data_IF_279354580578
#
_entry.id   IF_279354580578
#
_cell.length_a   1.000
_cell.length_b   1.000
_cell.length_c   1.000
_cell.angle_alpha   90.00
_cell.angle_beta   90.00
_cell.angle_gamma   90.00
#
_symmetry.space_group_name_H-M   'P 1'
#
loop_
_entity.id
_entity.type
_entity.pdbx_description
1 polymer ?
#
# COMPACT_ATOMS: atom_id res chain seq x y z
N UNK A 1 15.30 -19.65 30.31
CA UNK A 1 13.88 -19.52 29.85
C UNK A 1 13.46 -17.97 30.52
N UNK A 2 13.30 -17.66 31.84
CA UNK A 2 13.19 -16.23 32.53
C UNK A 2 14.00 -15.23 31.92
N UNK A 3 14.98 -14.85 32.10
CA UNK A 3 16.47 -13.67 31.58
C UNK A 3 15.60 -13.93 29.67
N UNK A 4 15.90 -15.18 28.82
CA UNK A 4 15.30 -14.64 27.39
C UNK A 4 14.02 -14.00 27.79
N UNK A 5 12.92 -14.37 28.42
CA UNK A 5 11.25 -13.84 28.00
C UNK A 5 11.78 -12.39 28.44
N UNK A 6 12.40 -11.85 29.43
CA UNK A 6 12.82 -10.89 30.47
C UNK A 6 13.46 -9.73 29.21
N UNK A 7 14.23 -10.27 28.43
CA UNK A 7 14.86 -9.69 27.19
C UNK A 7 13.83 -9.24 25.64
N UNK A 8 13.18 -10.61 25.67
CA UNK A 8 12.33 -10.03 24.36
C UNK A 8 11.21 -9.09 25.00
N UNK A 9 10.99 -9.12 26.26
CA UNK A 9 9.71 -7.89 27.16
C UNK A 9 10.43 -6.52 26.94
N UNK A 10 11.74 -6.38 27.35
CA UNK A 10 12.54 -5.40 27.45
C UNK A 10 12.82 -4.85 25.79
N UNK A 11 13.24 -5.59 24.93
CA UNK A 11 12.56 -5.24 23.83
C UNK A 11 11.60 -4.98 23.18
N UNK A 12 10.21 -4.99 23.35
CA UNK A 12 9.10 -5.08 22.89
C UNK A 12 8.56 -3.74 24.06
N UNK A 13 9.02 -3.20 24.94
CA UNK A 13 8.83 -2.06 26.03
C UNK A 13 9.86 -1.34 25.24
N UNK A 14 10.65 -1.11 24.47
CA UNK A 14 11.59 -0.13 23.45
C UNK A 14 12.67 -0.05 24.62
N UNK A 15 13.35 -0.60 25.73
CA UNK A 15 14.04 -0.39 26.18
C UNK A 15 15.57 -0.19 25.87
N UNK A 16 15.97 1.01 26.19
CA UNK A 16 17.90 0.57 25.68
C UNK A 16 18.43 -0.46 26.38
N UNK A 17 19.10 -1.30 26.17
CA UNK A 17 19.79 -2.26 26.39
C UNK A 17 21.20 -2.47 26.40
N UNK A 18 22.35 -2.97 27.13
CA UNK A 18 23.75 -2.59 27.15
C UNK A 18 23.81 -3.51 25.89
N UNK A 19 25.10 -3.64 25.57
CA UNK A 19 25.65 -4.15 24.11
C UNK A 19 25.53 -5.56 24.66
N UNK A 20 26.26 -6.18 25.52
CA UNK A 20 26.15 -7.99 25.86
C UNK A 20 24.83 -8.16 26.05
N UNK A 21 23.43 -7.64 26.47
CA UNK A 21 22.22 -7.61 26.39
C UNK A 21 21.67 -8.23 24.94
N UNK A 22 21.78 -7.14 23.67
CA UNK A 22 21.87 -7.13 22.41
C UNK A 22 22.26 -8.52 21.78
N UNK A 23 23.74 -8.42 22.63
CA UNK A 23 24.39 -10.44 21.92
C UNK A 23 23.92 -11.20 21.96
N UNK A 24 23.11 -11.32 23.57
CA UNK A 24 22.65 -12.56 24.26
C UNK A 24 20.69 -12.70 23.25
N UNK A 25 20.06 -11.23 23.21
CA UNK A 25 19.34 -11.11 22.30
C UNK A 25 19.37 -12.05 21.12
N UNK A 26 20.28 -11.56 20.05
CA UNK A 26 20.40 -11.73 18.49
C UNK A 26 20.19 -13.52 18.75
N UNK A 27 21.60 -14.11 19.92
CA UNK A 27 21.79 -15.22 20.05
C UNK A 27 19.99 -16.28 19.87
N UNK A 28 19.61 -15.70 20.89
CA UNK A 28 18.17 -16.56 21.08
C UNK A 28 16.79 -16.11 19.92
N UNK A 29 17.26 -14.61 19.55
CA UNK A 29 16.52 -14.41 17.76
C UNK A 29 16.73 -16.13 16.68
N UNK A 30 17.76 -16.31 17.03
CA UNK A 30 18.31 -17.08 15.91
C UNK A 30 17.80 -18.37 15.72
N UNK A 31 17.30 -18.76 17.35
CA UNK A 31 16.47 -20.10 17.46
C UNK A 31 14.98 -20.08 17.03
N UNK A 32 14.59 -18.73 16.64
CA UNK A 32 13.49 -18.54 16.39
C UNK A 32 12.86 -19.59 14.67
N UNK A 33 11.93 -20.16 14.74
CA UNK A 33 12.09 -21.14 13.46
C UNK A 33 10.29 -20.43 13.22
N UNK A 34 9.83 -19.77 13.89
CA UNK A 34 8.36 -19.67 13.47
C UNK A 34 8.51 -18.02 12.56
N UNK A 35 7.76 -18.62 11.03
CA UNK A 35 8.14 -17.52 9.93
C UNK A 35 7.21 -16.09 10.60
N UNK A 36 5.94 -16.16 11.16
CA UNK A 36 5.54 -14.99 11.91
C UNK A 36 6.43 -14.18 12.72
N UNK A 37 6.36 -14.64 13.51
CA UNK A 37 7.90 -14.14 14.66
C UNK A 37 8.95 -13.70 13.82
N UNK A 38 9.78 -14.53 12.89
CA UNK A 38 10.85 -13.67 12.41
C UNK A 38 10.02 -12.78 11.49
N UNK A 39 8.87 -12.59 10.77
CA UNK A 39 8.66 -11.50 10.07
C UNK A 39 8.40 -10.51 11.14
N UNK A 40 8.30 -10.57 12.57
CA UNK A 40 8.08 -9.23 13.42
C UNK A 40 9.67 -9.14 13.85
N UNK A 41 10.80 -9.74 13.99
CA UNK A 41 11.89 -9.68 13.94
C UNK A 41 12.55 -8.48 13.46
N UNK A 42 12.48 -9.27 11.88
CA UNK A 42 12.50 -8.10 10.73
C UNK A 42 11.67 -6.75 10.90
N UNK A 43 10.54 -6.70 11.41
CA UNK A 43 9.81 -5.23 11.33
C UNK A 43 10.48 -4.44 12.37
N UNK A 44 11.30 -5.17 13.62
CA UNK A 44 11.86 -4.57 14.93
C UNK A 44 13.05 -3.74 13.98
N UNK A 45 14.25 -4.58 13.56
CA UNK A 45 15.06 -3.80 13.02
C UNK A 45 14.80 -3.23 11.55
N UNK A 46 13.69 -3.29 10.77
CA UNK A 46 13.75 -2.01 9.69
C UNK A 46 13.18 -0.52 10.83
N UNK A 47 12.64 -0.59 11.78
CA UNK A 47 11.58 0.36 12.69
C UNK A 47 12.89 0.88 13.52
N UNK A 48 13.69 0.29 13.61
CA UNK A 48 14.39 0.64 15.07
C UNK A 48 14.01 1.02 16.51
N UNK A 49 12.69 -0.18 16.88
CA UNK A 49 12.15 0.18 18.15
C UNK A 49 12.75 -0.32 19.10
N UNK A 50 12.99 -1.79 19.27
CA UNK A 50 13.86 -2.49 19.96
C UNK A 50 14.98 -2.91 20.06
N UNK A 51 15.40 -2.34 18.52
CA UNK A 51 16.93 -2.87 18.51
C UNK A 51 17.56 -2.25 17.43
N UNK A 52 18.85 -0.96 17.42
CA UNK A 52 19.05 -0.46 16.66
C UNK A 52 18.63 -0.66 14.90
N UNK A 53 18.43 0.24 14.32
CA UNK A 53 18.05 0.07 12.84
C UNK A 53 18.91 -0.39 12.38
N UNK A 54 18.44 -1.56 11.73
CA UNK A 54 19.59 -2.06 10.47
C UNK A 54 18.26 -2.58 9.61
N UNK A 55 18.68 -2.36 8.54
CA UNK A 55 18.05 -2.23 6.99
C UNK A 55 18.57 -4.06 6.75
N UNK A 56 19.71 -4.04 6.77
CA UNK A 56 20.46 -5.67 6.35
C UNK A 56 20.13 -6.84 7.18
N UNK A 57 19.86 -6.74 8.08
CA UNK A 57 19.54 -7.46 9.46
C UNK A 57 17.50 -7.83 9.18
N UNK A 58 17.01 -6.59 8.95
CA UNK A 58 15.32 -6.71 8.15
C UNK A 58 15.29 -7.56 7.21
N UNK A 59 15.88 -7.33 6.22
CA UNK A 59 15.90 -8.18 5.22
C UNK A 59 16.01 -9.82 4.92
N UNK A 60 17.65 -9.97 6.37
CA UNK A 60 17.51 -11.57 6.55
C UNK A 60 16.67 -12.03 6.79
N UNK A 61 15.60 -11.26 8.13
CA UNK A 61 14.75 -11.62 8.69
C UNK A 61 13.49 -12.31 7.90
N UNK A 62 13.59 -11.21 7.15
CA UNK A 62 12.39 -11.10 6.01
C UNK A 62 12.17 -12.30 5.04
N UNK A 63 14.03 -12.53 4.54
CA UNK A 63 13.80 -13.57 3.33
C UNK A 63 13.67 -15.02 4.49
N UNK A 64 14.23 -15.22 5.02
CA UNK A 64 13.80 -16.12 6.40
C UNK A 64 12.46 -16.56 6.29
N UNK A 65 11.65 -15.97 7.23
CA UNK A 65 10.26 -16.00 6.74
C UNK A 65 9.46 -16.08 5.80
N UNK A 66 10.15 -15.38 4.52
CA UNK A 66 9.19 -15.56 3.59
C UNK A 66 9.68 -16.83 2.59
N UNK A 67 10.84 -17.49 3.04
CA UNK A 67 10.82 -18.95 2.03
C UNK A 67 10.43 -20.00 3.14
N UNK A 68 9.66 -19.42 4.14
CA UNK A 68 8.68 -20.42 4.78
C UNK A 68 7.13 -20.08 4.84
N UNK A 69 6.98 -19.32 3.33
CA UNK A 69 5.68 -19.04 2.77
C UNK A 69 4.76 -17.97 3.86
N UNK A 70 5.35 -16.99 4.80
CA UNK A 70 4.91 -16.26 5.68
C UNK A 70 4.82 -14.86 4.19
N UNK A 71 3.56 -14.14 4.47
CA UNK A 71 2.73 -13.42 3.16
C UNK A 71 3.25 -12.13 3.07
N UNK A 72 3.25 -11.80 5.14
CA UNK A 72 3.37 -10.24 5.21
C UNK A 72 5.18 -10.22 5.08
N UNK A 73 6.09 -12.14 5.52
CA UNK A 73 7.07 -11.35 4.99
C UNK A 73 7.67 -10.89 3.48
N UNK A 74 6.60 -12.09 2.75
CA UNK A 74 6.80 -11.63 1.15
C UNK A 74 5.99 -10.22 0.65
N UNK A 75 5.26 -9.55 0.86
CA UNK A 75 5.04 -8.49 1.09
C UNK A 75 6.20 -7.46 1.40
N UNK A 76 6.45 -7.57 2.37
CA UNK A 76 7.79 -7.08 2.56
C UNK A 76 8.79 -6.88 1.50
N UNK A 77 9.69 -7.80 1.17
CA UNK A 77 11.09 -8.46 0.17
C UNK A 77 9.88 -7.55 -0.57
N UNK A 78 8.86 -7.50 -1.75
CA UNK A 78 8.47 -6.86 -2.61
C UNK A 78 8.69 -5.54 -2.48
N UNK A 79 8.15 -4.52 -1.50
CA UNK A 79 8.47 -3.86 -0.76
C UNK A 79 9.50 -3.39 -0.95
N UNK A 80 10.39 -3.82 -0.35
CA UNK A 80 12.47 -3.67 -0.13
C UNK A 80 12.61 -3.57 -1.56
N UNK A 81 12.22 -4.95 -2.42
CA UNK A 81 12.58 -4.26 -3.71
C UNK A 81 12.44 -3.65 -4.95
N UNK A 82 10.90 -2.84 -4.58
CA UNK A 82 10.69 -1.95 -5.00
C UNK A 82 11.12 -0.26 -5.23
N UNK A 83 11.62 0.01 -3.36
CA UNK A 83 11.97 0.94 -3.25
C UNK A 83 13.81 1.16 -3.05
N UNK A 84 14.23 0.38 -2.24
CA UNK A 84 15.80 0.09 -2.11
C UNK A 84 17.01 -0.41 -3.43
N UNK A 85 16.43 -0.89 -4.71
CA UNK A 85 16.93 -1.20 -5.46
C UNK A 85 17.13 -0.06 -6.78
N UNK A 86 17.40 0.68 -6.35
CA UNK A 86 18.10 1.43 -8.10
C UNK A 86 17.99 0.48 -9.21
N UNK A 87 17.37 1.01 -10.17
CA UNK A 87 18.46 0.84 -11.72
C UNK A 87 18.29 -0.61 -12.04
N UNK A 88 17.92 -1.25 -12.10
CA UNK A 88 17.83 -2.69 -13.32
C UNK A 88 17.60 -4.16 -12.05
N UNK A 89 17.20 -4.42 -11.15
CA UNK A 89 16.99 -5.56 -10.35
C UNK A 89 15.44 -5.82 -9.67
N UNK A 90 14.64 -4.96 -10.85
CA UNK A 90 12.95 -5.26 -10.19
C UNK A 90 12.62 -6.27 -11.03
N UNK A 91 12.73 -7.32 -10.94
CA UNK A 91 12.38 -8.63 -11.44
C UNK A 91 11.78 -8.89 -9.79
N UNK A 92 12.59 -9.39 -8.98
CA UNK A 92 12.31 -10.03 -7.82
C UNK A 92 10.84 -9.01 -7.09
N UNK A 93 10.57 -8.28 -7.49
CA UNK A 93 9.59 -7.40 -6.42
C UNK A 93 7.86 -8.32 -7.10
N UNK A 94 8.33 -8.22 -8.54
CA UNK A 94 6.79 -8.55 -8.50
C UNK A 94 6.69 -10.07 -8.47
N UNK A 95 7.99 -10.88 -8.47
CA UNK A 95 7.98 -12.33 -7.75
C UNK A 95 7.47 -12.34 -6.48
N UNK A 96 8.30 -11.66 -5.52
CA UNK A 96 7.80 -11.72 -4.21
C UNK A 96 6.18 -10.98 -3.89
N UNK A 97 5.41 -10.31 -4.67
CA UNK A 97 4.60 -9.93 -4.22
C UNK A 97 3.64 -10.89 -4.87
N UNK A 98 3.87 -11.67 -5.87
CA UNK A 98 2.83 -12.43 -6.55
C UNK A 98 2.86 -13.91 -5.45
N UNK A 99 3.74 -14.02 -4.90
CA UNK A 99 3.48 -15.04 -3.37
C UNK A 99 2.76 -14.92 -2.75
N UNK A 100 3.18 -13.73 -2.27
CA UNK A 100 2.09 -13.03 -1.17
C UNK A 100 0.87 -12.28 -1.92
N UNK A 101 0.60 -12.36 -2.75
CA UNK A 101 -0.53 -12.59 -3.55
C UNK A 101 -1.64 -13.42 -3.23
N UNK A 102 -1.36 -14.55 -4.16
CA UNK A 102 -1.53 -15.69 -4.42
C UNK A 102 -2.22 -16.14 -2.59
N UNK A 103 -1.52 -15.63 -1.86
CA UNK A 103 -2.05 -16.19 -0.50
C UNK A 103 -3.18 -15.47 0.29
N UNK A 104 -3.72 -14.24 -0.86
CA UNK A 104 -5.04 -13.17 -0.61
C UNK A 104 -4.28 -12.01 0.22
N UNK A 105 -2.88 -11.74 0.34
CA UNK A 105 -2.30 -10.61 0.69
C UNK A 105 -3.12 -9.29 0.03
N UNK A 106 -3.46 -9.03 0.71
CA UNK A 106 -4.46 -7.90 0.26
C UNK A 106 -3.70 -5.73 -0.73
N UNK A 107 -2.46 -5.72 0.16
CA UNK A 107 -1.67 -5.05 -0.34
C UNK A 107 -0.56 -5.13 -1.78
N UNK A 108 -0.24 -6.66 -1.23
CA UNK A 108 0.74 -7.40 -1.93
C UNK A 108 -0.28 -7.46 -3.56
N UNK A 109 -1.49 -7.98 -3.49
CA UNK A 109 -2.54 -7.96 -4.62
C UNK A 109 -2.55 -6.30 -5.34
N UNK A 110 -2.70 -5.09 -4.62
CA UNK A 110 -2.65 -4.27 -5.08
C UNK A 110 -1.22 -3.31 -5.61
N UNK A 111 -0.25 -4.07 -5.10
CA UNK A 111 0.97 -3.04 -5.56
C UNK A 111 1.70 -4.11 -6.75
N UNK A 112 1.33 -5.66 -6.59
CA UNK A 112 1.59 -6.45 -7.60
C UNK A 112 0.53 -5.80 -9.46
N UNK A 113 -0.86 -5.06 -8.71
CA UNK A 113 -1.66 -4.51 -10.13
C UNK A 113 -1.17 -3.35 -10.08
N UNK A 114 -0.44 -3.02 -9.99
CA UNK A 114 0.51 -1.40 -9.74
C UNK A 114 1.70 -1.71 -10.45
N UNK A 115 2.47 -2.78 -10.77
CA UNK A 115 3.52 -3.17 -11.42
C UNK A 115 2.85 -3.49 -12.93
N UNK A 116 1.73 -3.97 -12.54
CA UNK A 116 1.82 -4.96 -13.82
C UNK A 116 0.83 -3.35 -14.80
N UNK A 117 0.09 -2.62 -14.22
CA UNK A 117 -0.23 -1.59 -15.14
C UNK A 117 0.79 -0.38 -15.41
N UNK A 118 2.21 -0.39 -14.80
CA UNK A 118 3.24 0.07 -14.97
C UNK A 118 4.19 -0.16 -15.74
N UNK A 119 3.92 -1.99 -16.05
CA UNK A 119 5.43 -2.80 -16.94
C UNK A 119 6.43 -2.53 -16.01
N UNK A 120 6.40 -2.62 -14.78
CA UNK A 120 7.28 -2.13 -14.00
C UNK A 120 7.94 -3.70 -12.97
N UNK A 121 9.14 -3.47 -12.67
CA UNK A 121 8.91 -5.23 -11.73
C UNK A 121 9.49 -6.30 -12.03
N UNK A 122 9.56 -6.36 -12.91
CA UNK A 122 10.15 -7.52 -14.23
C UNK A 122 8.56 -8.00 -14.44
N UNK A 123 7.50 -7.30 -14.49
CA UNK A 123 6.59 -7.90 -15.52
C UNK A 123 6.55 -6.95 -16.42
N UNK A 124 5.67 -7.25 -18.00
CA UNK A 124 5.28 -6.52 -19.08
C UNK A 124 3.97 -5.97 -18.18
N UNK A 125 3.58 -4.87 -19.08
CA UNK A 125 2.50 -4.08 -18.71
C UNK A 125 1.14 -4.91 -19.66
N UNK A 126 0.30 -5.35 -18.99
CA UNK A 126 -0.50 -6.09 -18.27
C UNK A 126 -1.70 -5.21 -17.63
N UNK A 127 -2.84 -4.80 -18.84
CA UNK A 127 -3.61 -3.52 -17.91
C UNK A 127 -5.31 -4.78 -17.76
N UNK A 128 -5.02 -5.82 -17.81
CA UNK A 128 -6.35 -6.78 -17.64
C UNK A 128 -5.83 -7.40 -16.90
N UNK A 129 -4.23 -8.32 -16.47
CA UNK A 129 -4.26 -8.36 -14.63
C UNK A 129 -3.92 -7.62 -13.90
N UNK A 130 -3.88 -6.19 -14.07
CA UNK A 130 -3.75 -5.42 -13.18
C UNK A 130 -5.32 -5.09 -12.99
N UNK A 131 -6.16 -5.11 -13.31
CA UNK A 131 -7.71 -5.13 -12.95
C UNK A 131 -8.02 -6.42 -12.42
N UNK A 132 -8.00 -7.47 -12.50
CA UNK A 132 -8.32 -8.63 -11.76
C UNK A 132 -7.42 -8.67 -10.35
N UNK A 133 -6.56 -7.77 -10.32
CA UNK A 133 -5.77 -7.77 -9.03
C UNK A 133 -6.34 -6.97 -8.52
N UNK A 134 -6.99 -5.80 -9.01
CA UNK A 134 -7.55 -4.36 -8.39
C UNK A 134 -9.36 -5.10 -7.69
N UNK A 135 -9.54 -5.99 -8.72
CA UNK A 135 -10.82 -6.55 -8.43
C UNK A 135 -10.75 -7.01 -6.81
N UNK A 136 -9.67 -7.92 -6.91
CA UNK A 136 -9.63 -8.74 -6.14
C UNK A 136 -9.27 -7.71 -4.01
N UNK A 137 -8.46 -6.74 -4.46
CA UNK A 137 -8.32 -5.78 -3.50
C UNK A 137 -9.63 -4.95 -3.15
N UNK A 138 -10.72 -4.74 -3.91
CA UNK A 138 -11.48 -4.33 -3.66
C UNK A 138 -13.04 -4.97 -3.58
N UNK A 139 -13.05 -6.52 -3.60
CA UNK A 139 -13.73 -7.21 -2.78
C UNK A 139 -13.63 -7.04 -1.60
N UNK A 140 -12.37 -7.17 -1.22
CA UNK A 140 -11.42 -7.12 -0.17
C UNK A 140 -11.45 -6.04 1.15
N UNK A 141 -12.25 -4.58 0.11
CA UNK A 141 -12.23 -3.27 0.64
C UNK A 141 -11.11 -2.32 0.80
N UNK A 142 -10.00 -2.68 -0.15
CA UNK A 142 -8.89 -2.12 0.17
C UNK A 142 -9.44 -0.81 -0.59
N UNK A 143 -9.32 0.46 -0.92
CA UNK A 143 -10.00 2.03 -0.93
C UNK A 143 -8.97 2.09 -2.17
N UNK A 144 -7.57 2.01 -2.34
CA UNK A 144 -6.66 2.29 -2.94
C UNK A 144 -6.96 1.21 -4.01
N UNK A 145 -7.21 -0.06 -4.21
CA UNK A 145 -7.34 -0.87 -5.59
C UNK A 145 -9.05 -0.92 -5.91
N UNK A 146 -10.15 -0.39 -5.05
CA UNK A 146 -11.52 0.27 -5.60
C UNK A 146 -10.90 1.66 -6.48
N UNK A 147 -10.01 2.53 -6.18
CA UNK A 147 -9.53 3.51 -6.82
C UNK A 147 -9.34 3.65 -8.15
N UNK A 148 -8.14 2.66 -7.83
CA UNK A 148 -7.34 1.94 -9.23
C UNK A 148 -7.97 1.45 -9.89
N UNK A 149 -9.30 0.42 -9.63
CA UNK A 149 -10.51 0.29 -10.39
C UNK A 149 -11.00 0.85 -11.03
N UNK A 150 -11.32 2.16 -10.78
CA UNK A 150 -11.97 3.14 -11.11
C UNK A 150 -11.54 3.78 -12.18
N UNK A 151 -9.88 4.13 -12.07
CA UNK A 151 -9.03 4.50 -12.92
C UNK A 151 -9.18 3.64 -14.52
N UNK A 152 -8.84 2.08 -14.30
CA UNK A 152 -9.38 1.84 -15.37
C UNK A 152 -10.25 1.53 -15.69
N UNK A 153 -11.72 1.78 -15.65
CA UNK A 153 -12.84 2.18 -16.25
C UNK A 153 -12.93 3.51 -16.89
N UNK A 154 -12.47 4.38 -16.36
CA UNK A 154 -12.32 6.00 -16.69
C UNK A 154 -11.68 5.86 -18.14
N UNK A 155 -10.53 5.19 -17.85
CA UNK A 155 -9.63 4.91 -19.31
C UNK A 155 -10.00 4.19 -20.03
N UNK A 156 -10.40 3.01 -20.03
CA UNK A 156 -10.49 2.18 -20.36
C UNK A 156 -9.37 0.96 -20.48
N UNK A 157 -8.88 1.10 -19.50
CA UNK A 157 -7.53 -0.08 -19.03
C UNK A 157 -7.64 -1.46 -18.98
N UNK A 158 -7.33 -2.42 -19.68
CA UNK A 158 -7.78 -3.34 -19.72
C UNK A 158 -9.30 -4.05 -19.51
N UNK A 159 -10.56 -2.85 -19.42
CA UNK A 159 -11.62 -3.12 -19.41
C UNK A 159 -12.12 -2.21 -20.72
N UNK A 160 -13.31 -2.52 -21.29
CA UNK A 160 -14.13 -1.36 -21.71
C UNK A 160 -14.16 -0.18 -20.77
N UNK A 161 -14.21 1.01 -21.34
CA UNK A 161 -14.24 2.69 -20.63
C UNK A 161 -16.06 2.47 -20.36
N UNK A 162 -16.02 2.80 -18.78
CA UNK A 162 -17.52 2.98 -18.08
C UNK A 162 -17.16 4.07 -17.22
N UNK A 163 -17.77 5.45 -17.56
CA UNK A 163 -17.64 6.59 -16.60
C UNK A 163 -18.36 6.32 -15.39
N UNK A 164 -19.48 5.98 -15.51
CA UNK A 164 -20.24 5.46 -14.61
C UNK A 164 -20.04 4.31 -13.37
N UNK A 165 -19.65 3.67 -13.90
CA UNK A 165 -19.08 2.14 -13.24
C UNK A 165 -17.67 2.69 -12.81
N UNK A 166 -16.99 4.08 -13.05
CA UNK A 166 -15.52 4.58 -13.16
C UNK A 166 -16.36 5.64 -11.38
N UNK A 167 -17.33 6.04 -11.92
CA UNK A 167 -17.99 7.00 -10.91
C UNK A 167 -18.41 6.36 -9.78
N UNK A 168 -19.00 5.34 -9.97
CA UNK A 168 -19.30 4.21 -8.45
C UNK A 168 -18.19 3.57 -7.65
N UNK A 169 -17.29 3.66 -8.21
CA UNK A 169 -15.96 3.11 -7.73
C UNK A 169 -15.03 4.15 -6.93
N UNK A 170 -14.97 5.12 -7.24
CA UNK A 170 -14.19 6.70 -6.95
C UNK A 170 -15.37 6.89 -5.95
N UNK A 171 -16.69 6.61 -6.15
CA UNK A 171 -17.43 7.08 -4.70
C UNK A 171 -17.72 6.15 -3.36
N UNK A 172 -17.66 4.72 -4.19
CA UNK A 172 -17.29 3.98 -2.66
C UNK A 172 -16.10 4.24 -1.98
N UNK A 173 -14.68 4.32 -2.74
CA UNK A 173 -13.13 4.74 -2.40
C UNK A 173 -13.43 6.17 -1.62
N UNK A 174 -14.65 7.21 -1.94
CA UNK A 174 -14.41 8.43 -1.27
C UNK A 174 -14.98 8.49 0.13
N UNK A 175 -15.95 7.52 0.26
CA UNK A 175 -17.04 7.71 1.54
C UNK A 175 -15.90 6.87 2.67
N UNK A 176 -15.22 5.72 1.82
CA UNK A 176 -14.04 5.09 2.99
C UNK A 176 -13.25 6.19 3.12
N UNK A 177 -12.89 7.31 2.77
CA UNK A 177 -11.93 8.81 3.41
C UNK A 177 -10.89 8.61 2.43
N UNK A 178 -10.76 7.95 1.19
CA UNK A 178 -9.72 7.88 0.10
C UNK A 178 -9.87 9.42 -0.57
N UNK A 179 -8.56 10.12 -0.05
CA UNK A 179 -8.89 11.79 -0.77
C UNK A 179 -8.34 11.71 -2.30
N UNK A 180 -7.64 10.84 -2.68
CA UNK A 180 -7.39 10.76 -4.10
C UNK A 180 -9.24 10.03 -4.97
N UNK A 181 -9.76 9.54 -4.39
CA UNK A 181 -10.99 9.45 -4.78
C UNK A 181 -12.37 10.84 -4.54
N UNK A 182 -12.00 11.41 -3.45
CA UNK A 182 -12.84 12.10 -2.91
C UNK A 182 -12.88 13.26 -4.06
N UNK A 183 -11.56 13.76 -4.59
CA UNK A 183 -10.78 14.75 -5.32
C UNK A 183 -11.67 14.03 -6.78
N UNK A 184 -11.71 12.78 -7.25
CA UNK A 184 -12.04 12.35 -8.64
C UNK A 184 -14.09 12.58 -8.20
N UNK A 185 -14.43 12.19 -7.22
CA UNK A 185 -15.80 12.61 -7.47
C UNK A 185 -16.38 13.88 -7.32
N UNK A 186 -15.55 14.85 -6.50
CA UNK A 186 -15.28 16.24 -6.81
C UNK A 186 -15.25 16.36 -8.62
N UNK A 187 -14.81 15.85 -9.00
CA UNK A 187 -14.60 16.42 -10.80
C UNK A 187 -14.92 15.40 -11.80
N UNK A 188 -16.35 14.40 -11.50
CA UNK A 188 -17.18 14.08 -11.88
C UNK A 188 -18.14 14.26 -11.50
N UNK A 189 -18.85 14.93 -10.28
CA UNK A 189 -19.95 15.93 -10.46
C UNK A 189 -19.64 17.46 -10.77
N UNK A 190 -18.24 17.97 -10.90
CA UNK A 190 -17.73 19.71 -11.52
C UNK A 190 -17.96 19.11 -13.39
N UNK A 191 -17.47 18.11 -13.65
CA UNK A 191 -17.94 17.76 -15.26
C UNK A 191 -19.00 17.18 -15.39
N UNK A 192 -19.72 16.72 -14.96
CA UNK A 192 -21.00 15.91 -15.18
C UNK A 192 -20.67 14.55 -16.01
N UNK A 193 -19.23 13.85 -15.97
CA UNK A 193 -19.00 12.52 -16.24
C UNK A 193 -19.94 11.24 -15.46
N UNK A 194 -20.76 10.87 -16.46
CA UNK A 194 -21.52 9.86 -16.27
C UNK A 194 -22.12 9.86 -14.84
N UNK A 195 -22.79 11.16 -14.24
CA UNK A 195 -23.29 11.85 -13.12
C UNK A 195 -24.04 12.86 -13.97
N UNK A 196 -25.18 13.58 -13.17
CA UNK A 196 -25.64 14.77 -13.38
C UNK A 196 -24.93 16.01 -12.56
N UNK A 197 -24.34 16.86 -13.83
CA UNK A 197 -23.07 17.83 -13.04
C UNK A 197 -23.92 19.06 -11.93
N UNK A 198 -23.62 19.11 -10.68
CA UNK A 198 -23.75 19.57 -9.56
C UNK A 198 -22.46 20.40 -8.86
N UNK A 199 -22.64 21.80 -8.73
CA UNK A 199 -21.60 22.19 -8.70
C UNK A 199 -21.09 21.97 -6.67
N UNK A 200 -22.38 22.68 -6.07
CA UNK A 200 -22.46 22.08 -4.72
C UNK A 200 -21.73 21.20 -4.37
N UNK A 201 -22.25 19.47 -4.91
CA UNK A 201 -21.74 18.41 -4.22
C UNK A 201 -20.21 18.31 -4.99
N UNK A 202 -19.65 18.81 -5.72
CA UNK A 202 -18.07 18.87 -6.37
C UNK A 202 -17.32 19.77 -5.59
N UNK A 203 -17.81 20.92 -4.69
CA UNK A 203 -17.66 22.06 -3.79
C UNK A 203 -17.20 20.53 -2.31
N UNK A 204 -18.52 20.24 -1.98
CA UNK A 204 -18.06 19.45 -0.82
C UNK A 204 -17.26 18.20 -0.70
N UNK A 205 -17.03 17.39 -1.73
CA UNK A 205 -15.89 16.79 -2.21
C UNK A 205 -14.61 17.02 -2.16
N UNK A 206 -14.58 18.05 -2.97
CA UNK A 206 -12.91 18.60 -2.62
C UNK A 206 -12.37 19.67 -1.11
N UNK A 207 -13.77 19.84 -0.73
CA UNK A 207 -13.14 20.16 0.23
C UNK A 207 -13.07 18.65 1.27
N UNK A 208 -13.56 17.92 1.19
CA UNK A 208 -12.83 17.03 1.83
C UNK A 208 -11.58 16.51 1.58
N UNK A 209 -11.48 16.39 0.59
CA UNK A 209 -10.16 16.09 -0.18
C UNK A 209 -9.15 17.05 0.38
N UNK A 210 -9.28 18.15 0.22
CA UNK A 210 -8.28 19.33 0.77
C UNK A 210 -8.08 19.60 2.35
N UNK A 211 -8.99 19.03 2.89
CA UNK A 211 -9.03 18.74 4.07
C UNK A 211 -7.77 17.72 4.81
N UNK A 212 -7.67 17.13 4.01
CA UNK A 212 -7.35 16.10 3.96
C UNK A 212 -5.49 16.12 3.42
N UNK A 213 -5.34 17.32 2.88
CA UNK A 213 -4.17 18.06 2.59
C UNK A 213 -3.71 17.88 1.04
N UNK A 214 -4.80 17.22 0.00
CA UNK A 214 -4.34 16.80 -1.17
C UNK A 214 -4.27 18.70 -1.77
N UNK A 215 -3.39 18.83 -2.52
CA UNK A 215 -3.31 20.11 -3.16
C UNK A 215 -4.35 20.63 -4.16
N UNK A 216 -4.26 19.38 -5.25
CA UNK A 216 -5.01 19.62 -6.21
C UNK A 216 -6.62 20.19 -6.00
N UNK A 217 -7.08 19.54 -4.95
CA UNK A 217 -8.34 19.59 -4.40
C UNK A 217 -8.34 21.01 -4.00
N UNK A 218 -7.22 21.66 -3.15
CA UNK A 218 -7.11 23.15 -2.68
C UNK A 218 -7.04 23.95 -3.79
N UNK A 219 -6.43 24.29 -4.86
CA UNK A 219 -6.32 24.44 -5.96
C UNK A 219 -8.04 24.44 -6.71
N UNK A 220 -8.91 23.47 -6.73
CA UNK A 220 -9.80 23.55 -7.36
C UNK A 220 -10.67 24.04 -6.68
N UNK A 221 -10.91 24.22 -5.15
CA UNK A 221 -11.41 24.90 -4.29
C UNK A 221 -11.47 26.70 -4.54
N UNK A 222 -10.08 26.89 -4.45
CA UNK A 222 -9.85 28.21 -4.61
C UNK A 222 -11.03 28.59 -5.96
N UNK A 223 -10.37 27.81 -7.38
CA UNK A 223 -10.61 28.38 -8.68
C UNK A 223 -12.17 28.43 -8.77
N UNK A 224 -13.15 27.39 -8.05
CA UNK A 224 -14.91 27.10 -8.05
C UNK A 224 -14.98 28.63 -7.25
N UNK A 225 -14.71 28.88 -6.03
CA UNK A 225 -15.01 29.94 -5.12
C UNK A 225 -14.62 31.30 -5.96
N UNK A 226 -13.64 31.46 -6.62
CA UNK A 226 -13.64 32.84 -7.71
C UNK A 226 -14.64 32.78 -8.48
N UNK A 227 -15.18 31.93 -8.96
CA UNK A 227 -16.20 31.83 -10.05
C UNK A 227 -17.62 32.27 -9.68
N UNK A 228 -17.69 32.08 -8.19
CA UNK A 228 -18.98 32.15 -7.63
C UNK A 228 -19.01 33.88 -7.37
N UNK A 229 -18.15 34.67 -7.08
CA UNK A 229 -17.90 36.36 -6.98
C UNK A 229 -17.81 37.11 -8.27
N UNK A 230 -18.07 36.01 -9.36
CA UNK A 230 -18.50 37.36 -10.08
C UNK A 230 -19.50 36.83 -11.23
#
# INVERSE_FOLDING_TARGET
>A
MKKTMMLMMAAVAGIAMADADVDALKAVLEKVTDPETQCRIGNCYAEGKVVAKDKAEALRWYRKAADQGCAEAQYRLGKWYTHYYVIGKKPEAAMWYRKAAEQGHVVAQHELGILYMRGAGGVTNNYAEAVRLFRKGAESGYARSIHNLGTCYMEGLGVPQDRAEAFRLYRKAAEMGFAASQYNVGLYYDKGWGVEKNKEEALKWYRKAADQGLPEAKDMLKLLESQQKK
#
